data_IF_902106989234
#
_entry.id   IF_902106989234
#
_cell.length_a   1.000
_cell.length_b   1.000
_cell.length_c   1.000
_cell.angle_alpha   90.00
_cell.angle_beta   90.00
_cell.angle_gamma   90.00
#
_symmetry.space_group_name_H-M   'P 1'
#
loop_
_entity.id
_entity.type
_entity.pdbx_description
1 polymer ?
#
# COMPACT_ATOMS: atom_id res chain seq x y z
N UNK A 1 13.63 -12.68 12.97
CA UNK A 1 14.63 -12.38 13.23
C UNK A 1 15.19 -14.10 14.53
N UNK A 2 15.17 -15.20 14.18
CA UNK A 2 15.85 -16.33 14.92
C UNK A 2 17.37 -15.84 15.73
N UNK A 3 17.03 -15.89 16.93
CA UNK A 3 18.50 -15.90 18.19
C UNK A 3 18.79 -17.34 17.43
N UNK A 4 19.72 -17.48 16.88
CA UNK A 4 20.97 -18.96 16.89
C UNK A 4 21.72 -18.27 17.59
N UNK A 5 22.00 -19.75 18.66
CA UNK A 5 23.45 -19.02 19.48
C UNK A 5 23.66 -17.50 20.19
N UNK A 6 22.47 -17.05 20.67
CA UNK A 6 22.89 -16.01 20.97
C UNK A 6 23.28 -14.59 19.95
N UNK A 7 23.10 -15.27 18.79
CA UNK A 7 23.65 -14.31 17.18
C UNK A 7 22.73 -13.83 16.79
N UNK A 8 22.42 -12.58 16.60
CA UNK A 8 21.71 -12.11 14.96
C UNK A 8 22.02 -12.59 13.89
N UNK A 9 20.98 -13.45 13.21
CA UNK A 9 21.66 -14.09 11.88
C UNK A 9 22.29 -13.20 10.79
N UNK A 10 22.03 -11.94 10.73
CA UNK A 10 22.67 -11.18 9.70
C UNK A 10 24.05 -10.56 10.35
N UNK A 11 24.52 -11.29 11.35
CA UNK A 11 25.82 -11.41 11.28
C UNK A 11 27.02 -12.63 10.74
N UNK A 12 26.64 -13.52 10.52
CA UNK A 12 26.92 -14.14 9.73
C UNK A 12 26.58 -14.41 8.33
N UNK A 13 28.14 -14.42 7.53
CA UNK A 13 28.22 -13.98 6.10
C UNK A 13 27.18 -15.44 5.30
N UNK A 14 27.43 -16.43 5.41
CA UNK A 14 26.50 -17.72 5.17
C UNK A 14 24.99 -17.77 5.19
N UNK A 15 24.79 -16.87 6.38
CA UNK A 15 23.62 -16.85 6.79
C UNK A 15 22.74 -15.74 5.68
N UNK A 16 23.49 -14.88 5.59
CA UNK A 16 22.77 -13.84 4.78
C UNK A 16 23.20 -14.29 2.99
N UNK A 17 24.12 -15.24 2.80
CA UNK A 17 24.05 -16.11 1.28
C UNK A 17 22.81 -16.83 1.38
N UNK A 18 23.03 -17.57 2.17
CA UNK A 18 21.55 -18.34 2.23
C UNK A 18 19.97 -17.72 1.98
N UNK A 19 20.31 -16.86 2.40
CA UNK A 19 18.49 -15.77 2.70
C UNK A 19 18.39 -15.11 0.64
N UNK A 20 19.64 -14.97 0.29
CA UNK A 20 19.51 -14.38 -1.17
C UNK A 20 19.16 -15.48 -1.84
N UNK A 21 19.15 -16.78 -1.45
CA UNK A 21 18.31 -17.86 -2.52
C UNK A 21 16.89 -17.95 -2.16
N UNK A 22 16.34 -17.66 -0.71
CA UNK A 22 15.32 -17.44 -0.58
C UNK A 22 14.50 -16.23 -1.04
N UNK A 23 15.20 -14.95 -0.99
CA UNK A 23 14.26 -13.97 -2.09
C UNK A 23 15.06 -14.03 -3.30
N UNK A 24 15.45 -14.91 -4.62
CA UNK A 24 15.28 -15.35 -5.34
C UNK A 24 14.27 -16.27 -5.94
N UNK A 25 13.79 -17.27 -4.94
CA UNK A 25 12.30 -18.11 -4.64
C UNK A 25 11.09 -17.15 -4.45
N UNK A 26 11.00 -16.44 -3.36
CA UNK A 26 9.99 -15.14 -3.11
C UNK A 26 9.68 -14.28 -4.24
N UNK A 27 11.13 -13.68 -5.11
CA UNK A 27 10.92 -13.15 -6.48
C UNK A 27 10.37 -13.99 -7.79
N UNK A 28 10.69 -15.14 -7.70
CA UNK A 28 10.24 -15.66 -8.79
C UNK A 28 8.52 -16.47 -8.76
N UNK A 29 8.48 -16.76 -7.39
CA UNK A 29 7.09 -17.18 -7.11
C UNK A 29 6.01 -15.83 -7.04
N UNK A 30 6.39 -14.49 -6.99
CA UNK A 30 5.87 -13.28 -7.15
C UNK A 30 5.51 -13.31 -8.61
N UNK A 31 6.63 -13.50 -9.54
CA UNK A 31 6.57 -13.07 -11.06
C UNK A 31 5.78 -13.12 -12.10
N UNK A 32 4.15 -13.18 -11.92
CA UNK A 32 3.36 -13.04 -12.39
C UNK A 32 3.14 -11.92 -13.47
N UNK A 33 1.73 -12.43 -14.22
CA UNK A 33 1.94 -10.85 -15.19
C UNK A 33 1.61 -9.41 -14.51
N UNK A 34 0.83 -9.28 -13.72
CA UNK A 34 0.19 -8.39 -13.25
C UNK A 34 1.72 -7.46 -12.33
N UNK A 35 2.77 -8.11 -11.76
CA UNK A 35 3.71 -7.86 -11.31
C UNK A 35 4.76 -7.34 -12.44
N UNK A 36 4.85 -8.26 -13.31
CA UNK A 36 5.51 -8.02 -14.84
C UNK A 36 5.01 -6.50 -15.43
N UNK A 37 3.46 -6.13 -15.20
CA UNK A 37 3.23 -5.02 -15.80
C UNK A 37 3.51 -3.82 -15.34
N UNK A 38 3.30 -3.68 -13.39
CA UNK A 38 3.01 -2.92 -12.72
C UNK A 38 4.51 -2.70 -12.94
N UNK A 39 6.03 -3.18 -12.97
CA UNK A 39 7.43 -2.86 -13.07
C UNK A 39 7.82 -2.18 -14.71
N UNK A 40 6.67 -2.58 -15.26
CA UNK A 40 7.05 -1.56 -16.64
C UNK A 40 6.19 -0.22 -16.60
N UNK A 41 5.04 -0.05 -15.49
CA UNK A 41 4.51 1.30 -15.24
C UNK A 41 5.11 2.43 -14.31
N UNK A 42 5.31 1.59 -13.54
CA UNK A 42 6.06 2.27 -12.12
C UNK A 42 6.86 3.74 -12.30
N UNK A 43 7.67 3.37 -13.45
CA UNK A 43 8.70 4.65 -13.80
C UNK A 43 8.10 5.74 -14.20
N UNK A 44 6.87 5.49 -15.08
CA UNK A 44 6.48 6.46 -15.68
C UNK A 44 4.77 6.97 -14.12
N UNK A 45 4.28 6.45 -13.89
CA UNK A 45 3.10 6.71 -12.80
C UNK A 45 4.50 7.80 -11.48
N UNK A 46 5.31 7.38 -10.97
CA UNK A 46 6.04 8.23 -10.08
C UNK A 46 7.30 8.52 -10.76
N UNK A 47 6.97 9.57 -11.92
CA UNK A 47 8.25 10.34 -12.45
C UNK A 47 8.96 11.16 -11.04
N UNK A 48 10.63 10.78 -11.60
CA UNK A 48 11.72 11.12 -10.26
C UNK A 48 11.21 10.70 -8.93
N UNK A 49 10.59 9.57 -8.69
CA UNK A 49 10.33 9.07 -7.51
C UNK A 49 11.12 7.89 -7.43
N UNK A 50 11.37 7.50 -6.18
CA UNK A 50 12.36 6.04 -5.97
C UNK A 50 11.40 5.24 -5.36
N UNK A 51 10.07 5.04 -5.65
CA UNK A 51 8.63 4.54 -5.86
C UNK A 51 8.48 4.05 -7.03
N UNK A 52 8.93 4.57 -8.23
CA UNK A 52 9.13 4.37 -9.86
C UNK A 52 9.82 2.78 -10.00
N UNK A 53 11.19 3.06 -9.26
CA UNK A 53 12.30 2.13 -9.18
C UNK A 53 12.84 1.36 -8.29
N UNK A 54 11.78 1.45 -7.20
CA UNK A 54 12.65 0.47 -5.90
C UNK A 54 11.12 -0.51 -5.46
N UNK A 55 11.03 -1.54 -6.04
CA UNK A 55 9.99 -2.42 -5.19
C UNK A 55 10.38 -2.87 -4.57
N UNK A 56 9.82 -3.52 -3.02
CA UNK A 56 10.14 -4.20 -2.13
C UNK A 56 11.29 -5.32 -2.06
N UNK A 57 10.57 -6.17 -2.83
CA UNK A 57 11.35 -7.35 -3.47
C UNK A 57 12.42 -7.11 -3.51
N UNK A 58 13.20 -5.94 -4.37
CA UNK A 58 14.62 -5.45 -4.82
C UNK A 58 14.53 -5.96 -6.41
N UNK A 59 16.02 -5.48 -6.68
CA UNK A 59 16.47 -5.70 -7.68
C UNK A 59 17.50 -7.35 -7.71
N UNK A 60 17.50 -8.27 -8.36
CA UNK A 60 18.16 -9.05 -8.16
C UNK A 60 20.23 -9.45 -7.83
N UNK A 61 20.21 -8.22 -8.82
CA UNK A 61 21.65 -8.07 -8.99
C UNK A 61 21.90 -7.29 -8.09
N UNK A 62 21.09 -6.94 -7.10
CA UNK A 62 21.62 -6.28 -6.09
C UNK A 62 21.76 -6.95 -4.85
N UNK A 63 20.49 -8.05 -5.03
CA UNK A 63 20.40 -9.25 -3.97
C UNK A 63 21.67 -9.89 -4.65
N UNK A 64 22.15 -10.36 -5.13
CA UNK A 64 23.57 -10.86 -5.45
C UNK A 64 24.46 -10.70 -5.05
N UNK A 65 24.65 -9.27 -5.19
CA UNK A 65 26.36 -8.62 -4.82
C UNK A 65 26.24 -7.71 -4.16
N UNK A 66 25.22 -7.43 -3.39
CA UNK A 66 25.48 -6.37 -2.46
C UNK A 66 26.19 -6.83 -1.22
N UNK A 67 27.05 -5.93 -0.88
CA UNK A 67 28.10 -6.71 0.12
C UNK A 67 27.62 -6.85 1.79
N UNK A 68 27.81 -7.85 2.23
CA UNK A 68 27.32 -8.28 3.66
C UNK A 68 27.31 -6.96 4.74
N UNK A 69 28.26 -6.05 4.70
CA UNK A 69 28.57 -5.11 5.56
C UNK A 69 27.29 -3.49 5.17
N UNK A 70 26.74 -3.61 4.03
CA UNK A 70 25.91 -3.09 3.49
C UNK A 70 23.96 -3.27 4.24
N UNK A 71 23.91 -4.69 4.51
CA UNK A 71 23.09 -4.97 5.46
C UNK A 71 22.92 -4.89 6.89
N UNK A 72 24.53 -5.20 6.87
CA UNK A 72 24.90 -4.76 8.47
C UNK A 72 24.32 -3.36 9.38
N UNK A 73 24.85 -1.94 8.15
CA UNK A 73 24.89 -0.99 8.37
C UNK A 73 23.53 -0.33 8.27
N UNK A 74 22.49 -1.22 7.26
CA UNK A 74 21.04 -0.93 7.29
C UNK A 74 20.62 -0.90 8.41
N UNK A 75 20.57 -2.21 9.13
CA UNK A 75 20.45 -3.09 10.46
C UNK A 75 20.37 -2.06 11.65
N UNK A 76 21.70 -1.57 11.40
CA UNK A 76 22.56 -0.90 12.69
C UNK A 76 21.71 0.88 12.52
N UNK A 77 21.19 0.69 11.40
CA UNK A 77 21.06 2.30 10.92
C UNK A 77 19.28 2.72 11.06
N UNK A 78 18.44 1.23 11.00
CA UNK A 78 17.31 1.47 11.28
C UNK A 78 16.36 0.97 11.91
N UNK A 79 17.03 0.00 12.32
CA UNK A 79 16.52 -1.44 13.24
C UNK A 79 16.87 -0.93 15.19
N UNK A 80 16.20 0.13 15.61
CA UNK A 80 16.26 1.16 16.95
C UNK A 80 15.25 0.97 17.69
N UNK A 81 15.43 1.04 19.02
CA UNK A 81 14.85 0.91 19.62
C UNK A 81 13.47 2.25 19.85
N UNK A 82 14.55 3.67 19.32
CA UNK A 82 13.50 4.97 19.32
C UNK A 82 12.26 4.48 17.75
N UNK A 83 12.51 3.50 17.26
CA UNK A 83 11.39 3.55 16.00
C UNK A 83 10.66 2.03 16.13
N UNK A 84 11.08 1.61 17.46
CA UNK A 84 9.86 0.27 18.10
C UNK A 84 9.16 0.31 18.80
N UNK A 85 7.52 -0.60 18.48
CA UNK A 85 6.18 0.02 19.37
C UNK A 85 6.52 -1.84 19.89
N UNK A 86 6.13 -2.24 21.03
CA UNK A 86 5.76 -3.12 21.75
C UNK A 86 3.94 -2.93 21.49
N UNK A 87 3.16 -4.00 20.56
CA UNK A 87 1.97 -4.30 21.29
C UNK A 87 1.62 -5.91 21.99
N UNK A 88 1.42 -5.41 23.00
CA UNK A 88 0.64 -7.35 23.71
C UNK A 88 -0.77 -7.34 23.67
N UNK A 89 -1.65 -8.28 23.12
CA UNK A 89 -3.03 -8.43 23.42
C UNK A 89 -3.67 -9.74 23.93
N UNK A 90 -4.62 -9.91 24.59
CA UNK A 90 -4.61 -10.96 25.24
C UNK A 90 -5.26 -11.25 26.44
N UNK A 91 -5.66 -12.50 27.12
CA UNK A 91 -5.89 -12.50 28.49
C UNK A 91 -4.80 -12.41 29.48
N UNK A 92 -4.37 -11.31 29.96
CA UNK A 92 -2.98 -10.78 30.34
C UNK A 92 -2.92 -10.21 31.57
N UNK A 93 -2.35 -9.92 32.69
CA UNK A 93 -2.20 -9.05 33.54
C UNK A 93 -1.31 -7.90 32.89
N UNK A 94 -2.30 -6.83 32.91
CA UNK A 94 -1.65 -5.63 32.16
C UNK A 94 -0.16 -4.91 32.80
N UNK A 95 -0.40 -5.14 34.09
CA UNK A 95 0.69 -4.57 35.06
C UNK A 95 2.43 -5.43 34.94
N UNK A 96 1.87 -6.78 35.10
CA UNK A 96 2.97 -7.68 34.84
C UNK A 96 3.80 -7.23 33.75
N UNK A 97 2.81 -7.65 32.40
CA UNK A 97 3.62 -7.29 31.07
C UNK A 97 4.01 -6.22 31.40
N UNK A 98 3.84 -4.84 31.28
CA UNK A 98 4.48 -3.96 31.58
C UNK A 98 6.04 -3.67 31.83
N UNK A 99 5.39 -4.21 33.10
CA UNK A 99 6.52 -4.58 34.30
C UNK A 99 7.87 -5.23 33.41
N UNK A 100 7.67 -6.34 32.67
CA UNK A 100 8.68 -7.36 31.69
C UNK A 100 9.18 -6.79 30.99
N UNK A 101 8.42 -6.04 29.99
CA UNK A 101 8.07 -5.29 28.92
C UNK A 101 9.33 -3.94 29.14
N UNK A 102 9.41 -3.42 30.83
CA UNK A 102 10.08 -2.53 30.76
C UNK A 102 11.62 -3.12 31.51
N UNK A 103 11.21 -4.49 32.31
CA UNK A 103 12.74 -5.29 32.41
C UNK A 103 13.73 -5.84 31.40
N UNK A 104 13.09 -6.51 30.57
CA UNK A 104 13.60 -6.59 29.46
C UNK A 104 14.45 -5.59 28.07
N UNK A 105 12.91 -4.81 27.90
CA UNK A 105 13.46 -4.03 26.90
C UNK A 105 14.18 -2.57 27.90
N UNK A 106 14.02 -2.16 28.10
CA UNK A 106 14.13 -0.74 29.36
C UNK A 106 16.15 -0.30 29.31
N UNK A 107 16.57 -1.73 29.00
CA UNK A 107 17.69 -1.79 29.34
C UNK A 107 18.79 -0.99 27.92
N UNK A 108 17.99 -1.37 26.80
CA UNK A 108 18.49 -1.27 25.56
C UNK A 108 18.91 0.41 25.20
N UNK A 109 19.89 0.63 25.09
CA UNK A 109 20.04 2.11 25.32
C UNK A 109 20.07 2.56 23.96
N UNK A 110 19.23 3.96 23.89
CA UNK A 110 19.03 4.41 22.22
C UNK A 110 20.44 4.93 21.81
N UNK A 111 20.21 5.53 20.26
CA UNK A 111 21.47 5.94 19.80
C UNK A 111 21.38 7.37 20.06
N UNK A 112 22.90 7.73 19.96
CA UNK A 112 22.84 9.55 20.93
C UNK A 112 22.83 10.16 19.14
N UNK A 113 22.84 9.89 18.24
CA UNK A 113 22.95 10.53 17.03
C UNK A 113 22.08 9.56 15.63
N UNK A 114 20.71 9.53 16.14
CA UNK A 114 19.50 8.56 15.29
C UNK A 114 19.83 9.17 13.86
N UNK A 115 20.19 8.35 12.50
CA UNK A 115 19.19 9.12 11.34
C UNK A 115 18.09 9.48 11.19
N UNK A 116 17.64 10.25 10.95
CA UNK A 116 16.27 11.11 10.61
C UNK A 116 15.67 10.11 9.51
N UNK A 117 14.09 9.45 9.82
CA UNK A 117 13.54 9.32 9.05
C UNK A 117 12.70 10.24 7.95
N UNK A 118 13.30 10.05 6.76
CA UNK A 118 12.28 10.59 5.25
C UNK A 118 11.70 10.00 4.77
N UNK A 119 10.57 10.75 4.26
CA UNK A 119 9.53 10.08 3.80
C UNK A 119 9.96 10.62 2.17
N UNK A 120 9.56 9.81 1.24
CA UNK A 120 9.72 10.09 -0.31
C UNK A 120 8.63 10.46 -0.53
N UNK A 121 8.60 11.87 -1.22
CA UNK A 121 7.83 13.06 -1.58
C UNK A 121 7.23 12.08 -3.22
N UNK A 122 5.85 12.08 -3.76
CA UNK A 122 5.12 12.30 -4.91
C UNK A 122 5.23 13.31 -4.96
N UNK A 123 5.35 13.49 -6.32
CA UNK A 123 5.23 15.49 -7.01
C UNK A 123 3.75 14.77 -7.71
N UNK A 124 2.25 15.93 -7.83
CA UNK A 124 1.62 16.45 -8.61
C UNK A 124 2.00 16.97 -9.73
N UNK A 125 1.15 16.01 -10.64
CA UNK A 125 1.53 16.09 -12.56
C UNK A 125 0.22 17.40 -12.96
N UNK A 126 1.30 18.27 -14.01
CA UNK A 126 0.12 19.24 -14.09
C UNK A 126 -0.67 18.67 -15.36
N UNK A 127 -0.36 17.72 -16.04
CA UNK A 127 -0.76 17.05 -16.91
C UNK A 127 -1.02 15.31 -16.83
N UNK A 128 -2.65 14.82 -16.86
CA UNK A 128 -3.04 13.52 -16.83
C UNK A 128 -1.34 12.48 -17.71
N UNK A 129 -1.03 11.57 -16.49
CA UNK A 129 -0.04 10.60 -16.59
C UNK A 129 -0.71 9.49 -17.39
N UNK A 130 -0.85 8.95 -18.57
CA UNK A 130 -1.41 8.02 -19.27
C UNK A 130 -0.27 6.66 -19.35
N UNK A 131 -0.60 5.47 -18.86
CA UNK A 131 0.81 4.19 -18.83
C UNK A 131 -0.16 3.27 -19.16
N UNK A 132 0.60 2.38 -20.12
CA UNK A 132 -0.19 1.54 -20.43
C UNK A 132 0.58 0.36 -20.81
N UNK A 133 0.49 -0.70 -19.99
CA UNK A 133 1.18 -2.14 -20.38
C UNK A 133 0.06 -3.10 -20.51
N UNK A 134 0.78 -4.51 -20.85
CA UNK A 134 0.13 -5.52 -21.55
C UNK A 134 1.91 -6.72 -21.38
N UNK A 135 0.37 -7.68 -20.83
CA UNK A 135 1.43 -9.04 -20.80
C UNK A 135 0.72 -10.41 -21.58
N UNK A 136 0.83 -11.23 -22.27
CA UNK A 136 0.32 -12.51 -22.88
C UNK A 136 -0.43 -13.42 -21.81
N UNK A 137 -0.10 -13.32 -20.49
CA UNK A 137 -0.74 -14.31 -19.48
C UNK A 137 -1.44 -13.16 -18.89
N UNK A 138 -2.10 -12.56 -18.90
CA UNK A 138 -3.07 -11.31 -18.28
C UNK A 138 -3.98 -11.42 -19.21
N UNK A 139 -5.34 -12.17 -18.07
CA UNK A 139 -6.41 -12.75 -18.97
C UNK A 139 -7.70 -11.32 -19.23
N UNK A 140 -7.11 -10.61 -18.38
CA UNK A 140 -8.29 -9.22 -18.32
C UNK A 140 -7.78 -8.20 -18.38
N UNK A 141 -8.72 -6.79 -19.23
CA UNK A 141 -7.85 -5.63 -19.50
C UNK A 141 -8.15 -4.70 -17.99
N UNK A 142 -7.41 -4.61 -17.21
CA UNK A 142 -7.88 -3.60 -15.66
C UNK A 142 -6.96 -2.06 -16.05
N UNK A 143 -8.08 -1.33 -15.58
CA UNK A 143 -8.07 0.05 -15.79
C UNK A 143 -8.22 0.67 -14.66
N UNK A 144 -7.56 1.79 -13.95
CA UNK A 144 -7.24 2.34 -13.40
C UNK A 144 -7.58 4.08 -13.93
N UNK A 145 -8.10 4.84 -13.03
CA UNK A 145 -8.19 6.23 -12.51
C UNK A 145 -7.49 6.27 -11.36
N UNK A 146 -6.63 7.42 -10.96
CA UNK A 146 -6.05 8.17 -10.16
C UNK A 146 -6.30 9.54 -10.33
N UNK A 147 -6.79 10.04 -8.84
CA UNK A 147 -7.16 11.32 -8.57
C UNK A 147 -6.39 11.69 -7.46
N UNK A 148 -4.57 11.76 -7.57
CA UNK A 148 -3.86 12.36 -6.36
C UNK A 148 -4.01 13.05 -5.74
N UNK A 149 -4.14 13.17 -4.16
CA UNK A 149 -4.04 14.00 -2.78
C UNK A 149 -3.45 13.74 -1.91
N UNK A 150 -3.11 14.48 -1.38
CA UNK A 150 -1.92 14.63 -0.08
C UNK A 150 -2.54 13.73 0.90
N UNK A 151 -1.42 12.89 1.26
CA UNK A 151 -1.76 11.94 2.45
C UNK A 151 -2.19 12.76 3.83
N UNK A 152 -2.82 12.36 4.48
CA UNK A 152 -3.32 13.29 5.99
C UNK A 152 -2.15 13.04 6.74
N UNK A 153 -1.50 14.03 7.70
CA UNK A 153 -0.41 13.95 8.35
C UNK A 153 -0.34 13.63 9.56
N UNK A 154 0.96 12.74 9.71
CA UNK A 154 0.82 11.66 10.53
C UNK A 154 0.73 11.95 11.78
N UNK A 155 0.89 12.86 12.09
CA UNK A 155 1.14 14.00 13.78
C UNK A 155 -0.59 13.99 13.99
N UNK A 156 -1.17 14.36 13.04
CA UNK A 156 -3.01 14.45 13.26
C UNK A 156 -3.34 13.41 13.39
N UNK A 157 -3.44 11.84 12.58
CA UNK A 157 -4.26 11.29 12.56
C UNK A 157 -4.69 9.92 14.12
N UNK A 158 -4.19 10.84 15.19
CA UNK A 158 -5.09 10.54 16.75
C UNK A 158 -5.45 11.40 16.73
N UNK A 159 -6.68 12.27 16.22
CA UNK A 159 -7.66 13.29 16.53
C UNK A 159 -8.75 12.90 15.74
N UNK A 160 -9.74 13.40 16.46
CA UNK A 160 -11.35 13.26 16.36
C UNK A 160 -11.72 13.49 14.70
N UNK A 161 -11.23 14.73 14.54
CA UNK A 161 -11.16 14.97 12.83
C UNK A 161 -10.43 13.90 11.93
N UNK A 162 -9.72 13.16 12.09
CA UNK A 162 -8.87 12.43 11.43
C UNK A 162 -10.18 11.57 11.28
N UNK A 163 -10.95 10.66 12.14
CA UNK A 163 -11.65 9.66 12.68
C UNK A 163 -13.22 9.63 11.96
N UNK A 164 -13.61 11.24 11.94
CA UNK A 164 -14.54 11.34 11.08
C UNK A 164 -14.63 11.62 9.56
N UNK A 165 -12.95 11.88 9.26
CA UNK A 165 -12.46 11.63 7.76
C UNK A 165 -12.80 10.37 7.67
N UNK A 166 -11.77 9.15 8.08
CA UNK A 166 -12.22 8.06 7.65
C UNK A 166 -13.53 7.47 7.86
N UNK A 167 -14.86 7.40 9.01
CA UNK A 167 -15.68 7.70 8.62
C UNK A 167 -16.33 8.08 7.02
N UNK A 168 -16.36 9.14 6.79
CA UNK A 168 -17.01 9.57 6.22
C UNK A 168 -16.72 9.23 4.49
N UNK A 169 -15.01 8.98 4.14
CA UNK A 169 -14.79 8.02 3.38
C UNK A 169 -15.15 6.77 3.45
N UNK A 170 -15.36 6.08 4.36
CA UNK A 170 -15.69 4.31 4.39
C UNK A 170 -17.12 4.27 3.80
N UNK A 171 -17.49 5.36 4.27
CA UNK A 171 -19.22 5.47 3.76
C UNK A 171 -19.67 6.22 2.37
N UNK A 172 -18.58 7.26 1.92
CA UNK A 172 -18.74 7.68 0.36
C UNK A 172 -18.19 6.05 -0.19
N UNK A 173 -17.16 5.40 0.09
CA UNK A 173 -16.94 3.86 -0.47
C UNK A 173 -17.87 2.83 -0.74
N UNK A 174 -18.48 2.90 0.31
CA UNK A 174 -19.99 1.68 0.39
C UNK A 174 -20.98 2.31 -0.73
N UNK A 175 -20.92 3.68 -0.16
CA UNK A 175 -22.25 3.80 -1.39
C UNK A 175 -21.76 3.65 -3.11
N UNK A 176 -20.61 4.83 -2.88
CA UNK A 176 -20.08 4.24 -4.63
C UNK A 176 -20.16 2.92 -4.92
N UNK A 177 -19.48 1.34 -3.96
CA UNK A 177 -19.67 -0.27 -4.85
C UNK A 177 -20.92 -0.07 -5.14
N UNK A 178 -22.19 0.14 -3.81
CA UNK A 178 -23.64 -0.59 -4.13
C UNK A 178 -24.06 0.60 -5.66
N UNK A 179 -23.48 1.60 -5.78
CA UNK A 179 -23.69 1.69 -7.62
C UNK A 179 -23.27 1.35 -8.41
N UNK A 180 -22.25 0.88 -8.20
CA UNK A 180 -21.19 -0.29 -9.21
C UNK A 180 -21.97 -1.63 -9.04
N UNK A 181 -22.00 -2.26 -8.19
CA UNK A 181 -23.08 -3.37 -8.09
C UNK A 181 -24.28 -3.43 -8.61
N UNK A 182 -25.05 -2.57 -8.96
CA UNK A 182 -26.12 -2.25 -9.43
C UNK A 182 -25.77 -2.12 -11.09
N UNK A 183 -24.99 -1.67 -11.56
CA UNK A 183 -24.41 -1.46 -12.81
C UNK A 183 -23.93 -2.95 -13.16
N UNK A 184 -23.09 -3.61 -12.37
CA UNK A 184 -22.71 -4.94 -12.32
C UNK A 184 -23.86 -6.29 -13.05
N UNK A 185 -24.44 -5.66 -11.82
CA UNK A 185 -26.11 -6.93 -11.89
C UNK A 185 -27.14 -6.28 -13.67
N UNK A 186 -26.87 -5.47 -14.34
CA UNK A 186 -27.67 -4.95 -15.10
C UNK A 186 -27.55 -5.95 -16.78
N UNK A 187 -28.54 -5.67 -17.09
CA UNK A 187 -28.72 -6.73 -18.60
C UNK A 187 -27.57 -7.00 -19.13
N UNK A 188 -26.44 -5.37 -19.19
CA UNK A 188 -25.68 -5.64 -20.37
C UNK A 188 -24.09 -5.11 -19.17
N UNK A 189 -23.79 -5.63 -18.53
CA UNK A 189 -23.26 -4.85 -17.59
C UNK A 189 -21.94 -4.11 -18.64
N UNK A 190 -21.22 -3.28 -17.96
CA UNK A 190 -20.29 -2.20 -18.71
C UNK A 190 -18.91 -3.10 -18.27
N UNK A 191 -18.67 -3.61 -16.76
CA UNK A 191 -17.54 -4.46 -16.36
C UNK A 191 -17.63 -5.85 -15.76
N UNK A 192 -16.95 -6.70 -15.70
CA UNK A 192 -16.53 -7.64 -14.56
C UNK A 192 -16.99 -7.53 -13.15
N UNK A 193 -15.95 -6.51 -13.28
CA UNK A 193 -15.98 -6.02 -11.83
C UNK A 193 -15.68 -4.83 -11.83
N UNK A 194 -15.54 -3.74 -11.13
CA UNK A 194 -15.38 -2.32 -10.53
C UNK A 194 -15.21 -1.80 -8.98
N UNK A 195 -14.56 -0.83 -8.67
CA UNK A 195 -14.68 -0.58 -7.40
C UNK A 195 -14.25 1.26 -7.76
N UNK A 196 -14.40 1.85 -6.48
CA UNK A 196 -14.23 3.45 -6.39
C UNK A 196 -13.82 3.00 -4.81
N UNK A 197 -12.38 3.79 -4.24
CA UNK A 197 -12.21 3.67 -3.08
C UNK A 197 -11.14 5.19 -2.74
N UNK A 198 -10.98 5.46 -1.62
CA UNK A 198 -9.78 6.22 -1.20
C UNK A 198 -8.90 6.11 -0.55
N UNK A 199 -7.62 5.51 -1.33
CA UNK A 199 -6.19 4.69 -0.48
C UNK A 199 -5.15 5.36 -0.99
N UNK A 200 -3.84 4.39 -0.30
CA UNK A 200 -2.63 5.40 -1.00
C UNK A 200 -2.99 5.14 -2.59
N UNK A 201 -1.93 5.83 -2.77
CA UNK A 201 -1.16 6.19 -4.45
C UNK A 201 -0.09 4.98 -4.95
N UNK A 202 -0.77 3.20 -4.90
CA UNK A 202 0.15 2.39 -4.79
C UNK A 202 0.68 2.64 -3.26
N UNK A 203 2.43 2.43 -3.60
CA UNK A 203 3.09 2.51 -2.64
C UNK A 203 3.41 3.39 -2.02
N UNK A 204 3.10 4.98 -2.42
CA UNK A 204 3.52 6.15 -1.84
C UNK A 204 2.91 6.11 -0.19
N UNK A 205 3.71 6.54 0.95
CA UNK A 205 3.11 7.23 2.03
C UNK A 205 3.06 8.61 2.06
N UNK A 206 3.08 9.32 0.75
CA UNK A 206 2.68 10.68 1.16
C UNK A 206 2.14 11.31 0.43
N UNK A 207 1.17 10.10 -0.63
CA UNK A 207 0.26 10.33 -1.54
C UNK A 207 -0.93 9.42 -1.14
N UNK A 208 -1.98 9.91 -1.59
CA UNK A 208 -3.53 9.35 -1.43
C UNK A 208 -3.74 9.57 -2.93
N UNK A 209 -5.16 8.56 -3.15
CA UNK A 209 -5.41 8.82 -4.27
C UNK A 209 -7.37 8.81 -4.47
N UNK A 210 -8.39 9.32 -4.38
CA UNK A 210 -9.87 8.43 -4.89
C UNK A 210 -9.52 7.70 -6.34
N UNK A 211 -9.68 6.39 -6.38
CA UNK A 211 -8.84 5.05 -7.05
C UNK A 211 -10.34 4.59 -7.64
N UNK A 212 -10.61 4.74 -9.18
CA UNK A 212 -11.62 4.06 -9.78
C UNK A 212 -10.59 2.76 -10.40
N UNK A 213 -11.60 1.76 -10.37
CA UNK A 213 -11.32 0.32 -11.33
C UNK A 213 -11.91 -0.02 -11.80
N UNK A 214 -11.66 -0.51 -13.31
CA UNK A 214 -12.62 -1.26 -13.92
C UNK A 214 -11.75 -2.50 -14.09
N UNK A 215 -12.43 -3.76 -13.92
CA UNK A 215 -12.19 -5.01 -14.91
C UNK A 215 -12.85 -5.66 -15.94
N UNK A 216 -12.17 -5.50 -17.43
CA UNK A 216 -13.52 -5.77 -18.16
C UNK A 216 -12.68 -6.76 -19.41
N UNK A 217 -13.24 -7.24 -20.16
CA UNK A 217 -12.91 -7.80 -21.21
C UNK A 217 -12.07 -6.93 -22.12
N UNK A 218 -11.48 -7.58 -22.99
CA UNK A 218 -10.08 -6.59 -23.72
C UNK A 218 -10.96 -5.42 -25.08
N UNK A 219 -12.06 -5.58 -25.38
CA UNK A 219 -13.39 -4.64 -26.55
C UNK A 219 -13.73 -3.95 -25.67
N UNK A 220 -13.85 -4.03 -24.17
CA UNK A 220 -14.93 -3.34 -22.92
C UNK A 220 -13.88 -2.37 -22.23
N UNK A 221 -12.76 -2.47 -22.36
CA UNK A 221 -11.71 -1.23 -21.27
C UNK A 221 -12.26 0.15 -21.41
N UNK A 222 -13.05 0.67 -22.69
CA UNK A 222 -13.43 2.21 -22.66
C UNK A 222 -14.87 2.41 -22.09
N UNK A 223 -15.64 1.13 -22.43
CA UNK A 223 -16.82 1.19 -21.67
C UNK A 223 -16.57 1.41 -20.26
N UNK A 224 -16.05 0.17 -19.32
CA UNK A 224 -15.53 -0.50 -18.22
C UNK A 224 -14.78 1.50 -17.40
N UNK A 225 -14.26 1.59 -17.89
CA UNK A 225 -13.49 2.78 -17.40
C UNK A 225 -14.34 4.19 -17.43
N UNK A 226 -15.01 4.06 -18.51
CA UNK A 226 -16.19 5.33 -18.87
C UNK A 226 -16.91 5.39 -17.70
N UNK A 227 -17.50 4.26 -17.47
CA UNK A 227 -18.85 4.08 -16.35
C UNK A 227 -18.19 4.29 -15.19
N UNK A 228 -16.98 3.62 -14.78
CA UNK A 228 -16.26 4.17 -13.45
C UNK A 228 -16.56 5.74 -13.61
N UNK A 229 -16.08 6.45 -14.10
CA UNK A 229 -15.37 7.89 -14.34
C UNK A 229 -16.86 8.48 -13.95
N UNK A 230 -17.69 8.12 -14.72
CA UNK A 230 -18.93 9.02 -14.77
C UNK A 230 -19.98 8.79 -13.30
N UNK A 231 -19.65 7.69 -12.75
CA UNK A 231 -20.15 7.79 -10.93
C UNK A 231 -19.03 8.14 -10.33
N UNK A 232 -17.90 8.58 -10.66
CA UNK A 232 -17.41 8.94 -9.92
C UNK A 232 -17.86 10.62 -9.99
N UNK A 233 -17.83 11.21 -11.15
CA UNK A 233 -18.31 12.36 -11.38
C UNK A 233 -20.02 12.51 -11.09
N UNK A 234 -20.72 11.59 -10.91
CA UNK A 234 -21.98 11.87 -10.48
C UNK A 234 -21.90 12.02 -8.72
N UNK A 235 -21.18 11.41 -8.47
CA UNK A 235 -20.91 11.61 -6.47
C UNK A 235 -20.24 12.85 -6.22
N UNK A 236 -19.71 13.82 -7.05
CA UNK A 236 -19.14 15.12 -7.04
C UNK A 236 -19.69 16.28 -7.66
N UNK A 237 -20.80 15.76 -8.26
CA UNK A 237 -21.76 16.68 -9.23
C UNK A 237 -23.43 16.81 -8.40
N UNK A 238 -23.03 15.52 -7.97
CA UNK A 238 -25.04 15.22 -7.47
C UNK A 238 -24.80 14.59 -5.84
N UNK A 239 -23.76 14.13 -5.41
CA UNK A 239 -24.09 13.51 -3.82
C UNK A 239 -24.51 12.44 -4.13
N UNK A 240 -25.09 12.52 -2.56
CA UNK A 240 -26.02 11.06 -2.66
C UNK A 240 -27.39 10.81 -2.13
N UNK A 241 -28.12 10.27 -2.05
CA UNK A 241 -29.58 10.02 -1.71
C UNK A 241 -29.39 9.63 -0.18
N UNK A 242 -30.20 10.51 0.84
CA UNK A 242 -30.55 9.65 2.06
C UNK A 242 -30.48 8.55 2.27
N UNK A 243 -31.42 7.62 1.14
CA UNK A 243 -31.83 6.27 0.87
C UNK A 243 -29.83 5.47 1.08
N UNK A 244 -29.22 5.96 0.34
CA UNK A 244 -27.90 5.18 0.18
C UNK A 244 -27.21 5.36 1.28
N UNK A 245 -27.43 6.58 1.96
CA UNK A 245 -26.33 6.70 2.95
C UNK A 245 -26.69 6.32 4.07
N UNK A 246 -28.28 5.98 4.20
CA UNK A 246 -28.67 4.84 5.28
C UNK A 246 -28.33 3.61 5.60
N UNK A 247 -28.51 2.95 4.20
CA UNK A 247 -27.82 1.71 3.56
C UNK A 247 -26.81 1.58 4.19
N UNK A 248 -25.27 2.59 3.88
CA UNK A 248 -24.12 2.39 4.02
C UNK A 248 -23.67 2.61 5.68
N UNK A 249 -24.52 3.62 6.30
CA UNK A 249 -24.43 3.66 7.99
C UNK A 249 -24.93 1.97 8.02
N UNK A 250 -25.58 1.47 7.87
CA UNK A 250 -26.42 0.31 8.64
C UNK A 250 -25.22 -0.68 8.25
N UNK A 251 -24.65 -0.63 7.68
CA UNK A 251 -23.30 -1.82 6.47
C UNK A 251 -21.98 -1.40 7.59
N UNK A 252 -22.24 -0.15 8.12
CA UNK A 252 -20.40 -0.30 9.38
C UNK A 252 -20.88 -0.81 10.38
N UNK A 253 -22.57 -0.03 11.30
CA UNK A 253 -22.53 -0.55 12.84
C UNK A 253 -23.05 -1.53 13.51
#
# INVERSE_FOLDING_TARGET
FEKKNNILTIYLDEDIDDERGVIHEEWRSRNNAQMRMLDKILPEIYPNSRYGTRMPIGVMEVVDFFPYQALRDYYHKWYRPDQQGIVVVGDIDVDQVENKIREIFGTIAKPENPAERYYIQVEDNKEPIVSIAKDKEQPYALTYIFCKHDAYPNNEKGDLTYYIYQYAANVMQIMLSQRLEELAQSATPPFIQASIYDGDFFLSKTKKALCGIAVTNENDLTKGISTVYREMLRAVRNGFTESEYERARAEIL
#
